data_IF_915434190817
#
_entry.id   IF_915434190817
#
_cell.length_a   1.000
_cell.length_b   1.000
_cell.length_c   1.000
_cell.angle_alpha   90.00
_cell.angle_beta   90.00
_cell.angle_gamma   90.00
#
_symmetry.space_group_name_H-M   'P 1'
#
loop_
_entity.id
_entity.type
_entity.pdbx_description
1 polymer ?
#
# COMPACT_ATOMS: atom_id res chain seq x y z
N UNK A 1 -9.61 8.85 -3.42
CA UNK A 1 -8.84 7.51 -4.94
C UNK A 1 -8.50 6.35 -3.92
N UNK A 2 -8.01 6.19 -2.83
CA UNK A 2 -7.41 4.86 -2.12
C UNK A 2 -8.48 3.57 -1.64
N UNK A 3 -9.62 4.10 -0.67
CA UNK A 3 -10.33 3.43 -0.91
C UNK A 3 -10.67 2.26 -1.84
N UNK A 4 -10.70 2.71 -3.24
CA UNK A 4 -10.66 1.24 -4.42
C UNK A 4 -9.87 0.20 -4.61
N UNK A 5 -8.59 0.42 -3.78
CA UNK A 5 -7.64 -0.34 -3.42
C UNK A 5 -8.12 -1.76 -2.57
N UNK A 6 -8.69 -1.40 -1.19
CA UNK A 6 -9.77 -2.27 -0.62
C UNK A 6 -10.02 -3.17 -1.10
N UNK A 7 -10.59 -2.75 -2.11
CA UNK A 7 -11.85 -4.04 -2.48
C UNK A 7 -11.41 -5.68 -3.73
N UNK A 8 -10.11 -5.22 -3.84
CA UNK A 8 -9.46 -6.55 -4.14
C UNK A 8 -8.91 -7.40 -3.39
N UNK A 9 -8.75 -6.46 -1.78
CA UNK A 9 -8.44 -7.06 -1.00
C UNK A 9 -8.61 -7.52 -0.03
N UNK A 10 -10.39 -7.97 -0.30
CA UNK A 10 -11.23 -8.53 1.08
C UNK A 10 -11.19 -10.05 1.17
N UNK A 11 -10.49 -11.08 0.07
CA UNK A 11 -10.00 -12.27 0.80
C UNK A 11 -9.12 -12.79 1.32
N UNK A 12 -8.36 -13.22 2.29
CA UNK A 12 -7.11 -13.42 2.70
C UNK A 12 -6.24 -14.34 1.86
N UNK A 13 -6.95 -15.20 0.79
CA UNK A 13 -6.50 -15.85 -0.20
C UNK A 13 -5.49 -14.77 -1.14
N UNK A 14 -6.25 -13.67 -1.61
CA UNK A 14 -5.64 -12.73 -2.41
C UNK A 14 -4.77 -11.67 -1.52
N UNK A 15 -5.13 -11.46 -0.46
CA UNK A 15 -3.63 -11.03 0.56
C UNK A 15 -2.69 -11.95 0.35
N UNK A 16 -2.60 -12.96 0.45
CA UNK A 16 -1.46 -13.74 -0.06
C UNK A 16 -0.75 -13.70 -0.88
N UNK A 17 -1.60 -14.27 -1.83
CA UNK A 17 -0.70 -14.33 -3.23
C UNK A 17 -0.26 -12.93 -3.65
N UNK A 18 -0.79 -11.38 -3.44
CA UNK A 18 0.23 -9.98 -3.13
C UNK A 18 1.26 -10.18 -2.48
N UNK A 19 1.56 -10.70 -1.17
CA UNK A 19 2.39 -10.67 -0.19
C UNK A 19 3.20 -11.85 -1.09
N UNK A 20 3.34 -12.63 -1.21
CA UNK A 20 4.06 -13.58 -2.07
C UNK A 20 4.71 -13.08 -3.42
N UNK A 21 3.98 -12.78 -4.22
CA UNK A 21 4.46 -11.64 -5.26
C UNK A 21 5.34 -10.54 -4.97
N UNK A 22 5.22 -9.77 -4.09
CA UNK A 22 6.18 -8.98 -3.14
C UNK A 22 7.01 -9.40 -2.92
N UNK A 23 7.19 -10.79 -1.87
CA UNK A 23 8.00 -10.82 -1.38
C UNK A 23 9.53 -11.58 -2.88
N UNK A 24 8.72 -12.33 -3.63
CA UNK A 24 9.46 -12.98 -4.73
C UNK A 24 10.60 -11.42 -5.61
N UNK A 25 9.49 -10.77 -5.92
CA UNK A 25 10.02 -9.59 -6.85
C UNK A 25 11.18 -8.82 -5.81
N UNK A 26 11.23 -8.61 -4.43
CA UNK A 26 12.40 -7.94 -3.87
C UNK A 26 13.20 -8.61 -3.85
N UNK A 27 13.12 -10.25 -3.54
CA UNK A 27 14.14 -11.40 -3.27
C UNK A 27 14.80 -11.15 -4.58
N UNK A 28 14.10 -11.06 -5.70
CA UNK A 28 14.79 -11.40 -7.29
C UNK A 28 15.35 -9.85 -7.57
N UNK A 29 15.09 -8.55 -6.79
CA UNK A 29 15.41 -7.23 -7.37
C UNK A 29 17.07 -7.00 -6.65
N UNK A 30 16.89 -7.70 -5.22
CA UNK A 30 17.95 -7.52 -4.16
C UNK A 30 19.06 -8.29 -4.00
N UNK A 31 19.04 -9.51 -4.56
CA UNK A 31 19.99 -10.39 -4.69
C UNK A 31 20.55 -10.64 -3.67
N UNK A 32 19.66 -10.61 -2.64
CA UNK A 32 20.15 -11.23 -0.95
C UNK A 32 21.14 -12.43 -0.57
N UNK A 33 21.95 -12.51 -0.30
CA UNK A 33 22.65 -13.49 -0.10
C UNK A 33 21.88 -14.59 0.74
N UNK A 34 21.83 -15.65 1.67
CA UNK A 34 21.39 -16.74 2.31
C UNK A 34 21.61 -15.56 3.22
N UNK A 35 22.57 -15.19 4.18
CA UNK A 35 22.73 -14.71 5.21
C UNK A 35 21.98 -12.97 5.92
N UNK A 36 22.19 -12.24 4.29
CA UNK A 36 21.48 -11.11 4.23
C UNK A 36 20.09 -11.28 4.58
N UNK A 37 19.64 -12.37 3.53
CA UNK A 37 18.01 -12.63 3.91
C UNK A 37 17.47 -12.88 5.03
N UNK A 38 17.96 -13.61 5.76
CA UNK A 38 17.79 -14.23 6.98
C UNK A 38 17.72 -12.93 8.48
N UNK A 39 18.83 -12.01 8.09
CA UNK A 39 18.29 -10.79 8.71
C UNK A 39 18.06 -9.53 8.45
N UNK A 40 17.32 -9.56 7.41
CA UNK A 40 16.69 -8.56 6.49
C UNK A 40 15.00 -8.73 7.02
N UNK A 41 14.32 -9.80 6.38
CA UNK A 41 12.96 -10.17 6.53
C UNK A 41 12.35 -9.67 7.63
N UNK A 42 12.79 -10.15 9.11
CA UNK A 42 12.19 -9.74 10.00
C UNK A 42 12.40 -8.41 10.31
N UNK A 43 13.46 -7.17 10.19
CA UNK A 43 13.48 -5.81 9.76
C UNK A 43 12.14 -5.60 8.91
N UNK A 44 12.07 -6.05 7.85
CA UNK A 44 11.26 -5.77 6.68
C UNK A 44 9.90 -6.15 7.25
N UNK A 45 9.36 -6.77 7.61
CA UNK A 45 7.81 -7.40 7.90
C UNK A 45 7.84 -6.54 8.92
N UNK A 46 8.53 -5.97 10.48
CA UNK A 46 8.59 -4.93 11.33
C UNK A 46 7.83 -3.97 10.44
N UNK A 47 9.16 -3.31 9.62
CA UNK A 47 8.76 -1.66 8.99
C UNK A 47 7.24 -1.65 8.60
N UNK A 48 6.79 -2.70 7.90
CA UNK A 48 5.51 -3.37 7.33
C UNK A 48 4.72 -2.47 7.59
N UNK A 49 4.79 -3.60 9.18
CA UNK A 49 3.23 -3.52 10.19
C UNK A 49 3.44 -1.90 10.46
N UNK A 50 4.30 -1.50 11.27
CA UNK A 50 4.86 -0.28 11.58
C UNK A 50 3.86 1.08 10.66
N UNK A 51 3.90 0.61 9.34
CA UNK A 51 3.87 1.53 8.29
C UNK A 51 2.36 1.39 7.89
N UNK A 52 1.85 0.17 8.16
CA UNK A 52 0.02 -0.26 8.11
C UNK A 52 -0.66 0.48 9.65
N UNK A 53 0.19 0.27 10.51
CA UNK A 53 -0.67 0.87 11.95
C UNK A 53 -0.96 2.80 11.38
N UNK A 54 0.19 3.27 11.47
CA UNK A 54 -0.05 4.61 11.12
C UNK A 54 -0.70 4.63 9.78
N UNK A 55 -0.54 4.09 8.95
CA UNK A 55 -1.78 4.11 7.70
C UNK A 55 -3.15 4.41 8.07
N UNK A 56 -3.51 3.06 8.78
CA UNK A 56 -4.55 2.75 9.24
C UNK A 56 -5.19 3.82 10.53
N UNK A 57 -4.75 4.48 11.33
CA UNK A 57 -5.15 5.50 11.92
C UNK A 57 -5.44 6.40 11.18
N UNK A 58 -5.10 6.96 10.27
CA UNK A 58 -5.02 8.32 9.70
C UNK A 58 -6.09 8.04 8.58
N UNK A 59 -6.59 6.64 7.96
CA UNK A 59 -7.30 6.21 7.14
C UNK A 59 -9.12 6.12 8.56
N UNK A 60 -8.89 5.54 9.03
CA UNK A 60 -10.12 5.80 9.83
C UNK A 60 -10.37 7.25 10.23
N UNK A 61 -9.33 8.48 10.73
CA UNK A 61 -9.88 9.15 11.10
C UNK A 61 -10.38 10.12 9.61
N UNK A 62 -9.63 9.90 8.67
CA UNK A 62 -10.27 10.53 7.13
C UNK A 62 -12.07 9.73 6.79
N UNK A 63 -12.05 8.58 7.21
CA UNK A 63 -13.32 7.83 6.66
C UNK A 63 -14.54 8.67 7.45
N UNK A 64 -14.44 8.84 8.88
CA UNK A 64 -15.90 9.94 9.15
C UNK A 64 -15.51 11.28 8.65
N UNK A 65 -14.46 11.29 8.56
CA UNK A 65 -14.11 13.62 8.17
C UNK A 65 -15.09 13.77 6.86
N UNK A 66 -16.19 14.47 7.30
CA UNK A 66 -16.48 15.75 5.80
C UNK A 66 -15.86 16.71 6.46
N UNK A 67 -15.28 17.32 4.88
CA UNK A 67 -15.06 19.09 5.10
C UNK A 67 -16.13 19.90 5.12
N UNK A 68 -16.86 19.96 4.55
CA UNK A 68 -18.08 20.41 3.82
C UNK A 68 -18.91 20.44 5.12
N UNK A 69 -19.00 20.03 6.54
CA UNK A 69 -19.92 19.80 7.67
C UNK A 69 -18.85 19.93 8.73
N UNK A 70 -17.54 19.94 8.75
CA UNK A 70 -16.75 20.65 9.70
C UNK A 70 -16.63 21.52 10.35
N UNK A 71 -16.53 22.20 11.77
CA UNK A 71 -15.88 23.32 12.04
C UNK A 71 -14.17 23.61 11.52
N UNK A 72 -14.12 24.78 11.32
CA UNK A 72 -12.95 25.33 10.92
C UNK A 72 -11.38 24.82 11.76
N UNK A 73 -11.99 24.29 13.23
CA UNK A 73 -11.61 23.82 14.68
C UNK A 73 -10.80 22.48 14.27
N UNK A 74 -12.22 21.89 13.98
CA UNK A 74 -11.89 20.23 13.20
C UNK A 74 -11.09 20.24 12.05
N UNK A 75 -11.29 20.95 11.11
CA UNK A 75 -10.59 20.85 9.92
C UNK A 75 -8.96 21.37 10.17
N UNK A 76 -9.04 22.16 11.33
CA UNK A 76 -7.54 22.79 11.28
C UNK A 76 -6.75 21.35 12.09
N UNK A 77 -7.65 20.74 13.06
CA UNK A 77 -7.01 19.30 13.50
C UNK A 77 -7.02 18.43 12.54
N UNK A 78 -7.62 17.81 11.53
CA UNK A 78 -7.66 17.24 10.51
C UNK A 78 -6.30 17.80 9.71
N UNK A 79 -5.94 18.90 9.62
CA UNK A 79 -4.76 18.84 8.68
C UNK A 79 -3.63 18.75 9.46
N UNK A 80 -3.21 19.05 10.98
CA UNK A 80 -2.52 18.61 11.73
C UNK A 80 -2.45 17.67 11.70
N UNK A 81 -3.42 16.54 12.17
CA UNK A 81 -3.02 15.13 12.08
C UNK A 81 -2.53 14.08 10.95
N UNK A 82 -2.85 14.93 9.47
CA UNK A 82 -2.43 14.55 8.73
C UNK A 82 -0.78 15.16 8.23
N UNK A 83 -0.07 16.08 8.86
CA UNK A 83 0.96 16.32 9.04
C UNK A 83 1.98 16.04 9.91
N UNK A 84 1.42 15.30 11.30
CA UNK A 84 1.79 14.39 12.25
C UNK A 84 2.26 13.01 11.61
N UNK A 85 1.16 12.47 10.86
CA UNK A 85 1.29 11.40 9.97
C UNK A 85 2.27 11.30 9.02
N UNK A 86 2.71 12.32 8.20
CA UNK A 86 3.86 12.49 7.56
C UNK A 86 4.97 12.69 7.89
N UNK A 87 5.15 13.17 9.33
CA UNK A 87 6.44 13.24 10.32
C UNK A 87 6.79 12.14 10.67
N UNK A 88 5.99 11.13 11.12
CA UNK A 88 5.75 9.77 12.14
C UNK A 88 6.25 9.03 10.54
N UNK A 89 5.67 8.85 9.45
CA UNK A 89 6.32 8.23 8.50
C UNK A 89 7.80 8.61 8.14
N UNK A 90 8.25 9.68 8.02
CA UNK A 90 9.64 9.76 7.69
C UNK A 90 10.43 9.50 8.76
N UNK A 91 10.52 9.78 10.06
CA UNK A 91 11.17 8.83 11.19
C UNK A 91 10.87 7.67 11.02
N UNK A 92 9.68 6.88 10.26
CA UNK A 92 10.23 5.61 10.68
C UNK A 92 10.84 5.32 9.79
N UNK A 93 10.75 5.83 8.40
CA UNK A 93 11.47 5.11 7.29
C UNK A 93 12.85 5.75 7.08
N UNK A 94 13.52 6.12 7.84
CA UNK A 94 14.83 6.87 8.22
C UNK A 94 15.09 5.93 9.25
N UNK A 95 14.97 5.63 10.26
CA UNK A 95 15.00 4.27 11.50
C UNK A 95 15.31 2.97 10.51
N UNK A 96 14.51 2.83 9.55
CA UNK A 96 14.25 1.67 9.39
C UNK A 96 15.62 1.08 8.27
N UNK A 97 15.73 2.74 7.28
CA UNK A 97 16.68 2.37 5.96
C UNK A 97 17.78 2.41 6.97
N UNK A 98 18.23 2.73 8.28
CA UNK A 98 19.66 3.10 9.30
C UNK A 98 19.73 1.18 9.78
N UNK A 99 18.89 0.58 9.91
CA UNK A 99 18.10 -0.71 10.48
C UNK A 99 18.55 -1.34 9.55
N UNK A 100 18.50 -1.36 8.52
CA UNK A 100 18.11 -2.25 6.74
C UNK A 100 19.53 -2.14 6.27
N UNK A 101 20.77 -0.42 6.53
CA UNK A 101 22.09 -0.73 5.83
C UNK A 101 23.01 -1.39 6.61
N UNK A 102 22.50 -1.94 7.57
CA UNK A 102 23.17 -2.43 8.94
C UNK A 102 23.51 -4.41 7.63
N UNK A 103 22.66 -4.51 7.22
CA UNK A 103 22.71 -5.80 6.66
C UNK A 103 22.93 -5.81 5.34
N UNK A 104 22.16 -4.67 4.47
CA UNK A 104 22.33 -4.44 3.24
C UNK A 104 23.19 -2.94 2.44
N UNK A 105 23.53 -3.42 1.60
CA UNK A 105 24.36 -1.81 0.77
C UNK A 105 22.82 -1.17 0.44
N UNK A 106 23.97 0.13 0.41
CA UNK A 106 23.00 1.42 -0.26
C UNK A 106 22.51 1.18 -1.44
N UNK A 107 23.07 0.52 -1.92
CA UNK A 107 22.71 0.40 -3.39
C UNK A 107 21.34 -1.00 -3.33
N UNK A 108 21.73 -1.70 -2.95
CA UNK A 108 20.37 -2.59 -2.72
C UNK A 108 19.07 -2.30 -1.80
N UNK A 109 19.20 -1.25 -1.17
CA UNK A 109 18.71 -0.64 -0.32
C UNK A 109 17.65 0.78 -1.35
N UNK A 110 18.49 1.05 -2.54
CA UNK A 110 17.87 2.01 -3.14
C UNK A 110 17.30 0.98 -3.77
N UNK A 111 17.66 -0.41 -4.77
CA UNK A 111 17.04 -1.15 -5.61
C UNK A 111 15.23 -1.53 -4.50
N UNK A 112 15.24 -1.89 -3.38
CA UNK A 112 14.26 -2.09 -2.59
C UNK A 112 13.35 -0.71 -2.18
N UNK A 113 13.65 0.25 -2.81
CA UNK A 113 12.51 1.44 -2.88
C UNK A 113 12.22 1.14 -3.88
N UNK A 114 12.94 1.53 -5.28
CA UNK A 114 12.31 1.13 -6.64
C UNK A 114 11.66 0.17 -6.33
N UNK A 115 11.71 -1.46 -6.21
CA UNK A 115 10.86 -2.97 -6.61
C UNK A 115 9.84 -2.23 -5.78
N UNK A 116 9.53 -1.55 -4.46
CA UNK A 116 7.97 -1.58 -3.64
C UNK A 116 7.15 -0.59 -4.48
N UNK A 117 8.12 0.60 -5.41
CA UNK A 117 7.10 1.40 -6.18
C UNK A 117 6.49 0.71 -7.41
N UNK A 118 7.38 0.25 -7.78
CA UNK A 118 7.05 -1.14 -9.31
C UNK A 118 5.82 -1.68 -8.94
N UNK A 119 5.85 -2.46 -7.33
CA UNK A 119 5.15 -3.52 -7.03
C UNK A 119 3.74 -2.26 -6.87
N UNK A 120 3.92 -1.54 -6.40
CA UNK A 120 2.53 -0.30 -6.09
C UNK A 120 2.03 -0.07 -7.24
N UNK A 121 2.90 0.07 -8.34
CA UNK A 121 2.19 0.85 -9.44
C UNK A 121 1.54 -0.06 -10.54
N UNK A 122 2.29 -1.69 -10.45
CA UNK A 122 1.85 -2.53 -11.04
C UNK A 122 0.23 -2.66 -10.45
N UNK A 123 0.52 -3.04 -8.99
CA UNK A 123 -0.82 -3.61 -8.15
C UNK A 123 -1.93 -2.91 -8.94
N UNK A 124 -1.63 -1.06 -8.38
CA UNK A 124 -2.66 -0.05 -9.11
C UNK A 124 -3.07 -0.17 -10.50
N UNK A 125 -2.36 -0.40 -11.01
CA UNK A 125 -2.36 -0.67 -12.84
C UNK A 125 -3.19 -2.05 -13.06
N UNK A 126 -3.20 -2.99 -12.20
CA UNK A 126 -4.18 -4.32 -12.12
C UNK A 126 -5.38 -4.04 -11.48
N UNK A 127 -5.77 -3.35 -10.58
CA UNK A 127 -7.05 -3.02 -10.04
C UNK A 127 -7.83 -2.11 -10.64
N UNK A 128 -7.20 -0.97 -11.75
CA UNK A 128 -7.94 -0.57 -12.18
C UNK A 128 -8.23 -0.98 -13.57
N UNK A 129 -7.57 -1.51 -14.37
CA UNK A 129 -7.67 -2.63 -15.02
C UNK A 129 -9.01 -3.52 -15.04
N UNK A 130 -9.04 -3.95 -13.76
CA UNK A 130 -10.30 -5.09 -13.43
C UNK A 130 -11.44 -4.58 -13.27
N UNK A 131 -10.94 -3.52 -12.45
CA UNK A 131 -12.23 -2.27 -12.17
C UNK A 131 -12.78 -2.18 -13.73
N UNK A 132 -12.73 -2.08 -14.35
CA UNK A 132 -12.99 -1.02 -16.17
C UNK A 132 -13.70 -2.76 -16.50
N UNK A 133 -12.81 -3.62 -16.81
CA UNK A 133 -13.36 -5.00 -17.26
C UNK A 133 -14.96 -5.43 -16.26
N UNK A 134 -14.75 -5.31 -15.11
CA UNK A 134 -16.08 -5.10 -14.21
C UNK A 134 -17.32 -4.28 -14.57
N UNK A 135 -17.04 -3.07 -15.17
CA UNK A 135 -17.70 -2.25 -15.68
C UNK A 135 -18.62 -1.93 -16.79
N UNK A 136 -17.22 -2.71 -17.65
CA UNK A 136 -17.94 -3.50 -19.01
C UNK A 136 -18.96 -4.85 -19.14
N UNK A 137 -18.66 -5.60 -18.14
CA UNK A 137 -19.52 -6.80 -17.89
C UNK A 137 -20.76 -6.52 -17.74
N UNK A 138 -20.95 -5.40 -16.98
CA UNK A 138 -21.84 -4.67 -16.22
C UNK A 138 -23.05 -4.25 -17.27
N UNK A 139 -22.24 -3.68 -17.94
CA UNK A 139 -23.30 -2.31 -18.61
C UNK A 139 -23.44 -3.53 -20.26
N UNK A 140 -22.84 -4.34 -20.25
CA UNK A 140 -23.07 -5.57 -21.22
C UNK A 140 -24.76 -6.25 -21.54
N UNK A 141 -24.29 -6.22 -19.75
CA UNK A 141 -25.69 -7.40 -19.08
C UNK A 141 -26.88 -6.71 -19.31
N UNK A 142 -26.74 -5.64 -18.72
CA UNK A 142 -27.99 -4.75 -18.57
C UNK A 142 -28.79 -4.15 -20.13
N UNK A 143 -27.66 -4.11 -21.30
CA UNK A 143 -27.78 -4.03 -22.56
C UNK A 143 -28.61 -5.16 -23.09
N UNK A 144 -28.50 -6.41 -22.86
CA UNK A 144 -29.06 -7.84 -23.48
C UNK A 144 -30.25 -7.92 -22.30
N UNK A 145 -30.46 -7.36 -21.30
CA UNK A 145 -32.00 -7.89 -20.44
C UNK A 145 -32.74 -6.43 -21.73
N UNK A 146 -32.07 -5.19 -21.21
CA UNK A 146 -33.12 -4.50 -21.91
C UNK A 146 -33.59 -4.84 -23.49
N UNK A 147 -33.04 -5.29 -24.38
CA UNK A 147 -33.55 -6.13 -25.66
C UNK A 147 -34.14 -7.48 -25.08
N UNK A 148 -34.36 -7.79 -24.49
CA UNK A 148 -35.36 -9.48 -23.93
C UNK A 148 -36.76 -8.86 -23.60
N UNK A 149 -36.99 -7.93 -23.03
CA UNK A 149 -38.38 -6.90 -22.51
C UNK A 149 -38.73 -6.59 -23.74
#
# INVERSE_FOLDING_TARGET
MIASAMAYAQSPEAMKKIEAAKIALITERLELSPQQAEKFWPIYREFGNKRLEIRREFDQARKTFDSNKATEEENKKMLEMANQVKERQLKLERAYSERILNVITTRQLNNLRKAENDFKEMLLKRIRAEQMKRQKQRRNDGRLNDRRN
#
